data_IF_334236725328
#
_entry.id   IF_334236725328
#
_cell.length_a   1.000
_cell.length_b   1.000
_cell.length_c   1.000
_cell.angle_alpha   90.00
_cell.angle_beta   90.00
_cell.angle_gamma   90.00
#
_symmetry.space_group_name_H-M   'P 1'
#
loop_
_entity.id
_entity.type
_entity.pdbx_description
1 polymer ?
#
# COMPACT_ATOMS: atom_id res chain seq x y z
N UNK A 1 35.97 22.24 57.10
CA UNK A 1 35.69 23.96 56.48
C UNK A 1 37.18 23.13 55.21
N UNK A 2 36.74 23.60 53.81
CA UNK A 2 37.10 23.40 52.75
C UNK A 2 37.40 22.35 51.75
N UNK A 3 37.33 22.16 50.95
CA UNK A 3 36.24 21.70 50.11
C UNK A 3 36.44 20.61 49.12
N UNK A 4 34.99 19.84 49.10
CA UNK A 4 34.53 18.90 47.89
C UNK A 4 35.56 18.61 47.11
N UNK A 5 35.75 17.75 46.07
CA UNK A 5 36.12 17.27 44.63
C UNK A 5 35.06 16.99 43.95
N UNK A 6 34.89 17.92 42.57
CA UNK A 6 33.61 17.52 41.72
C UNK A 6 33.88 16.67 40.99
N UNK A 7 33.04 15.30 41.10
CA UNK A 7 33.32 14.64 40.16
C UNK A 7 31.88 14.72 39.09
N UNK A 8 32.37 15.04 38.00
CA UNK A 8 31.92 15.19 36.46
C UNK A 8 31.53 13.85 36.18
N UNK A 9 29.74 13.45 36.40
CA UNK A 9 29.61 11.97 35.70
C UNK A 9 28.90 12.83 34.75
N UNK A 10 29.76 11.98 33.46
CA UNK A 10 29.06 12.42 32.18
C UNK A 10 27.39 12.07 32.03
N UNK A 11 26.76 12.55 31.02
CA UNK A 11 25.47 11.99 30.75
C UNK A 11 25.70 11.58 29.44
N UNK A 12 25.25 10.04 30.30
CA UNK A 12 24.86 9.23 28.75
C UNK A 12 23.71 9.10 28.50
N UNK A 13 23.38 10.37 27.22
CA UNK A 13 21.90 9.96 26.63
C UNK A 13 21.58 8.53 26.14
N UNK A 14 21.17 7.91 26.50
CA UNK A 14 20.54 6.47 25.68
C UNK A 14 18.88 7.48 24.94
N UNK A 15 20.02 7.69 23.79
CA UNK A 15 18.39 7.76 22.56
C UNK A 15 18.61 6.01 22.70
N UNK A 16 17.21 5.87 23.37
CA UNK A 16 16.19 4.99 22.59
C UNK A 16 15.49 5.11 21.41
N UNK A 17 15.92 4.13 20.61
CA UNK A 17 15.24 4.36 19.23
C UNK A 17 14.17 3.89 19.29
N UNK A 18 12.99 4.38 19.69
CA UNK A 18 11.68 4.26 19.92
C UNK A 18 11.40 3.28 18.79
N UNK A 19 10.94 2.24 18.52
CA UNK A 19 10.64 1.03 17.05
C UNK A 19 9.29 2.30 16.65
N UNK A 20 8.90 2.47 15.98
CA UNK A 20 8.36 3.30 15.28
C UNK A 20 6.92 2.61 15.41
N UNK A 21 6.03 3.11 16.42
CA UNK A 21 4.22 2.28 16.34
C UNK A 21 3.75 2.38 15.29
N UNK A 22 3.43 0.57 14.64
CA UNK A 22 2.30 1.28 13.74
C UNK A 22 0.70 1.32 13.71
N UNK A 23 1.28 2.74 13.38
CA UNK A 23 -0.28 3.31 13.28
C UNK A 23 -0.80 2.78 12.04
N UNK A 24 -2.24 2.32 12.59
CA UNK A 24 -2.87 2.34 11.56
C UNK A 24 -3.29 3.27 10.72
N UNK A 25 -2.99 3.52 9.67
CA UNK A 25 -2.84 4.76 8.86
C UNK A 25 -4.46 5.13 8.61
N UNK A 26 -4.40 6.55 9.53
CA UNK A 26 -6.06 7.07 9.02
C UNK A 26 -6.02 7.38 7.93
N UNK A 27 -5.09 7.10 6.60
CA UNK A 27 -5.06 7.68 5.42
C UNK A 27 -4.48 6.41 4.86
N UNK A 28 -4.25 6.35 3.15
CA UNK A 28 -4.17 5.64 2.51
C UNK A 28 -2.64 6.13 1.74
N UNK A 29 -1.62 6.85 2.47
CA UNK A 29 -0.59 7.63 1.39
C UNK A 29 0.52 7.11 1.04
N UNK A 30 0.76 5.61 2.25
CA UNK A 30 1.42 4.59 1.91
C UNK A 30 1.67 3.97 0.80
N UNK A 31 0.75 4.17 -0.04
CA UNK A 31 0.33 3.66 -1.13
C UNK A 31 1.42 4.36 -2.20
N UNK A 32 1.34 5.56 -2.31
CA UNK A 32 1.30 6.65 -3.12
C UNK A 32 3.09 5.97 -3.77
N UNK A 33 3.40 6.47 -4.87
CA UNK A 33 4.39 6.23 -5.85
C UNK A 33 4.60 5.57 -6.97
N UNK A 34 5.65 5.03 -7.63
CA UNK A 34 6.00 3.95 -8.44
C UNK A 34 6.12 3.02 -7.87
N UNK A 35 5.35 1.68 -8.25
CA UNK A 35 6.41 0.50 -7.87
C UNK A 35 6.62 -0.43 -9.25
N UNK A 36 7.42 -1.51 -9.04
CA UNK A 36 7.52 -2.20 -9.99
C UNK A 36 7.40 -3.77 -9.29
N UNK A 37 7.48 -4.63 -10.22
CA UNK A 37 7.21 -5.77 -10.04
C UNK A 37 8.27 -7.04 -11.31
N UNK A 38 8.89 -8.00 -10.41
CA UNK A 38 9.93 -8.92 -10.91
C UNK A 38 9.68 -9.61 -10.52
N UNK A 39 10.15 -10.79 -10.97
CA UNK A 39 9.80 -12.29 -11.22
C UNK A 39 10.94 -13.07 -9.86
N UNK A 40 11.94 -11.73 -10.54
CA UNK A 40 13.15 -12.29 -8.99
C UNK A 40 13.51 -10.86 -8.48
N UNK A 41 14.15 -10.99 -7.53
CA UNK A 41 14.63 -9.84 -6.19
C UNK A 41 16.22 -8.99 -7.35
N UNK A 42 15.80 -7.78 -7.62
CA UNK A 42 16.82 -7.01 -8.44
C UNK A 42 16.63 -7.94 -9.84
N UNK A 43 15.79 -8.71 -10.23
CA UNK A 43 16.04 -9.42 -11.84
C UNK A 43 15.18 -7.89 -12.45
N UNK A 44 14.85 -8.64 -13.99
CA UNK A 44 14.27 -7.71 -14.69
C UNK A 44 12.74 -6.81 -14.23
N UNK A 45 12.16 -5.68 -14.72
CA UNK A 45 10.70 -5.49 -14.58
C UNK A 45 10.53 -6.25 -14.93
N UNK A 46 8.59 -7.11 -14.63
CA UNK A 46 7.52 -7.45 -15.29
C UNK A 46 6.21 -6.89 -15.61
N UNK A 47 6.22 -5.93 -14.47
CA UNK A 47 4.73 -4.84 -14.20
C UNK A 47 5.27 -3.89 -13.54
N UNK A 48 4.41 -2.78 -13.95
CA UNK A 48 4.64 -1.49 -13.05
C UNK A 48 3.21 -0.97 -12.52
N UNK A 49 3.28 -0.39 -11.69
CA UNK A 49 2.18 -0.02 -10.88
C UNK A 49 2.42 1.59 -10.32
N UNK A 50 2.03 2.32 -11.19
CA UNK A 50 1.81 4.22 -10.68
C UNK A 50 0.72 4.54 -9.86
N UNK A 51 0.57 4.84 -8.73
CA UNK A 51 -0.33 5.24 -8.03
C UNK A 51 -0.04 6.61 -7.49
N UNK A 52 -0.97 7.48 -7.71
CA UNK A 52 -0.76 9.36 -7.96
C UNK A 52 -1.96 10.34 -7.30
N UNK A 53 -1.46 11.04 -6.64
CA UNK A 53 -3.20 11.93 -6.88
C UNK A 53 -3.67 12.18 -7.98
N UNK A 54 -4.57 11.70 -8.36
CA UNK A 54 -6.11 12.12 -9.54
C UNK A 54 -5.87 13.58 -10.07
N UNK A 55 -5.46 14.18 -10.63
CA UNK A 55 -6.18 15.35 -11.58
C UNK A 55 -7.75 16.15 -11.45
N UNK A 56 -8.67 14.89 -11.77
CA UNK A 56 -9.71 15.14 -11.99
C UNK A 56 -10.59 14.99 -10.80
N UNK A 57 -10.36 14.02 -9.57
CA UNK A 57 -11.02 13.57 -8.78
C UNK A 57 -10.12 13.86 -7.22
N UNK A 58 -10.50 15.14 -6.42
CA UNK A 58 -9.69 15.54 -5.68
C UNK A 58 -9.90 14.89 -4.40
N UNK A 59 -9.02 14.82 -3.56
CA UNK A 59 -8.47 14.02 -2.51
C UNK A 59 -8.68 12.11 -2.80
N UNK A 60 -8.37 11.94 -4.26
CA UNK A 60 -8.27 10.67 -4.99
C UNK A 60 -6.53 10.21 -5.14
N UNK A 61 -6.11 9.11 -4.97
CA UNK A 61 -4.93 8.14 -5.75
C UNK A 61 -5.70 7.71 -6.62
N UNK A 62 -5.24 7.64 -7.82
CA UNK A 62 -5.57 7.02 -9.23
C UNK A 62 -4.42 6.56 -9.60
N UNK A 63 -4.81 4.93 -10.43
CA UNK A 63 -3.28 3.97 -10.89
C UNK A 63 -3.71 3.22 -11.85
N UNK A 64 -2.97 2.00 -12.70
CA UNK A 64 -2.90 1.48 -12.98
C UNK A 64 -1.74 0.78 -13.12
N UNK A 65 -1.79 -1.18 -12.87
CA UNK A 65 -0.77 -1.58 -13.17
C UNK A 65 -0.64 -1.88 -14.37
N UNK A 66 0.35 -1.91 -15.05
CA UNK A 66 0.78 -2.60 -16.43
C UNK A 66 2.10 -3.64 -16.81
N UNK A 67 1.66 -4.49 -17.65
CA UNK A 67 2.88 -4.87 -17.86
C UNK A 67 4.04 -4.79 -18.46
N UNK A 68 5.13 -5.14 -18.29
CA UNK A 68 6.58 -4.49 -18.64
C UNK A 68 6.00 -4.87 -20.05
N UNK A 69 5.46 -5.92 -20.84
CA UNK A 69 5.79 -6.91 -21.65
C UNK A 69 4.59 -6.18 -23.22
N UNK A 70 4.30 -6.52 -23.93
CA UNK A 70 3.19 -6.29 -24.87
C UNK A 70 3.36 -5.02 -25.84
N UNK A 71 2.76 -4.74 -27.28
CA UNK A 71 3.08 -3.57 -27.76
C UNK A 71 2.17 -3.46 -28.64
N UNK A 72 0.96 -2.25 -27.92
CA UNK A 72 1.31 -1.47 -26.84
C UNK A 72 0.99 -2.32 -25.26
N UNK A 73 1.69 -2.19 -24.21
CA UNK A 73 1.34 -2.64 -23.15
C UNK A 73 0.28 -2.56 -22.38
N UNK A 74 0.00 -3.97 -22.03
CA UNK A 74 -1.71 -4.86 -21.13
C UNK A 74 -1.48 -3.96 -19.74
N UNK A 75 -3.07 -3.52 -19.95
CA UNK A 75 -2.96 -3.06 -18.43
C UNK A 75 -3.53 -4.47 -17.68
N UNK A 76 -3.46 -4.78 -16.06
CA UNK A 76 -3.23 -6.09 -15.65
C UNK A 76 -4.52 -5.46 -14.64
N UNK A 77 -4.64 -3.73 -14.05
CA UNK A 77 -5.39 -3.79 -12.98
C UNK A 77 -5.93 -2.02 -12.87
N UNK A 78 -6.96 -1.83 -12.57
CA UNK A 78 -6.98 -0.33 -12.96
C UNK A 78 -7.25 -0.33 -10.66
N UNK A 79 -7.11 1.03 -10.52
CA UNK A 79 -6.92 1.13 -9.19
C UNK A 79 -7.28 2.58 -8.61
N UNK A 80 -8.11 2.77 -7.86
CA UNK A 80 -8.43 4.76 -7.23
C UNK A 80 -8.53 4.33 -5.61
N UNK A 81 -7.83 4.92 -4.71
CA UNK A 81 -8.14 5.04 -3.65
C UNK A 81 -8.50 6.66 -3.43
N UNK A 82 -9.33 6.94 -1.71
CA UNK A 82 -10.10 7.85 -1.21
C UNK A 82 -8.81 7.97 -0.49
N UNK A 83 -8.24 9.42 -0.44
CA UNK A 83 -6.91 9.87 0.07
C UNK A 83 -6.72 9.12 1.23
N UNK A 84 -8.25 9.46 2.66
CA UNK A 84 -8.52 9.15 3.72
C UNK A 84 -8.74 7.63 3.74
N UNK A 85 -8.38 7.33 2.56
CA UNK A 85 -8.52 5.35 2.85
C UNK A 85 -9.86 5.03 3.33
N UNK A 86 -11.16 5.68 2.69
CA UNK A 86 -12.60 5.43 2.92
C UNK A 86 -12.62 4.25 2.08
N UNK A 87 -12.32 4.37 1.27
CA UNK A 87 -12.75 3.89 -0.27
C UNK A 87 -11.56 3.63 -0.89
N UNK A 88 -11.77 1.63 -1.43
CA UNK A 88 -11.22 1.63 -3.05
C UNK A 88 -12.31 0.87 -4.13
N UNK A 89 -11.34 1.70 -5.04
CA UNK A 89 -12.05 1.05 -6.39
C UNK A 89 -10.97 0.39 -7.12
N UNK A 90 -11.79 -1.21 -7.51
CA UNK A 90 -10.74 -2.09 -7.70
C UNK A 90 -11.45 -2.72 -9.35
N UNK A 91 -10.32 -2.85 -10.88
CA UNK A 91 -11.12 -3.36 -11.36
C UNK A 91 -10.29 -4.03 -12.32
N UNK A 92 -10.35 -4.89 -12.55
CA UNK A 92 -9.60 -5.99 -14.07
C UNK A 92 -10.03 -6.05 -15.39
N UNK A 93 -9.07 -5.07 -16.31
CA UNK A 93 -9.68 -5.01 -17.70
C UNK A 93 -10.13 -6.58 -17.93
N UNK A 94 -11.26 -6.50 -18.94
CA UNK A 94 -11.79 -7.41 -19.25
C UNK A 94 -10.88 -7.15 -21.02
N UNK A 95 -11.39 -8.12 -22.14
CA UNK A 95 -11.58 -7.75 -23.10
C UNK A 95 -12.42 -6.90 -23.63
N UNK A 96 -11.48 -6.05 -25.20
CA UNK A 96 -12.29 -5.11 -24.98
C UNK A 96 -12.49 -3.79 -24.32
N UNK A 97 -11.17 -3.43 -23.74
CA UNK A 97 -10.82 -2.20 -22.93
C UNK A 97 -11.25 -0.92 -23.26
N UNK A 98 -12.15 -0.01 -22.75
CA UNK A 98 -12.00 1.50 -22.85
C UNK A 98 -11.33 1.99 -21.36
N UNK A 99 -10.42 2.53 -21.64
CA UNK A 99 -10.07 3.18 -20.16
C UNK A 99 -10.93 4.05 -19.95
N UNK A 100 -11.05 3.88 -18.21
CA UNK A 100 -12.67 4.24 -17.62
C UNK A 100 -12.30 6.04 -17.43
N UNK A 101 -13.59 6.59 -18.05
CA UNK A 101 -13.87 8.08 -17.61
C UNK A 101 -14.20 7.94 -15.87
N UNK A 102 -13.40 8.19 -15.09
CA UNK A 102 -13.90 9.00 -13.44
C UNK A 102 -14.78 8.14 -12.82
N UNK A 103 -15.44 7.02 -13.05
CA UNK A 103 -16.07 6.39 -12.17
C UNK A 103 -15.83 4.44 -12.29
N UNK A 104 -14.80 4.25 -11.19
CA UNK A 104 -14.88 2.69 -10.86
C UNK A 104 -15.70 2.31 -10.05
N UNK A 105 -16.66 1.67 -10.42
CA UNK A 105 -18.24 1.37 -9.37
C UNK A 105 -17.90 0.23 -8.95
N UNK A 106 -17.13 -0.36 -8.76
CA UNK A 106 -16.49 -1.34 -7.46
C UNK A 106 -16.10 -0.47 -6.08
N UNK A 107 -17.22 -0.39 -5.36
CA UNK A 107 -16.82 0.32 -4.08
C UNK A 107 -16.46 -0.78 -2.97
N UNK A 108 -15.40 -0.73 -2.56
CA UNK A 108 -14.79 -1.44 -1.88
C UNK A 108 -14.57 -0.91 -0.53
N UNK A 109 -15.31 -0.87 0.81
CA UNK A 109 -15.04 -0.13 2.34
C UNK A 109 -14.29 -0.52 2.55
N UNK A 110 -13.65 0.57 3.41
CA UNK A 110 -12.38 -0.17 4.74
C UNK A 110 -12.94 -0.13 5.70
N UNK A 111 -12.01 -1.76 6.44
CA UNK A 111 -12.38 -2.62 7.26
C UNK A 111 -11.45 -2.79 8.06
N UNK A 112 -11.69 -1.26 8.91
CA UNK A 112 -10.35 -1.52 10.16
C UNK A 112 -9.64 -2.50 10.81
N UNK A 113 -10.92 -3.06 11.43
CA UNK A 113 -10.58 -4.20 12.11
C UNK A 113 -9.86 -5.49 11.69
N UNK A 114 -10.29 -5.80 10.63
CA UNK A 114 -9.30 -7.01 9.88
C UNK A 114 -7.91 -5.88 9.29
N UNK A 115 -7.62 -4.86 9.26
CA UNK A 115 -6.53 -4.41 8.81
C UNK A 115 -5.50 -4.59 9.86
N UNK A 116 -5.87 -4.07 11.41
CA UNK A 116 -5.54 -4.18 13.04
C UNK A 116 -4.51 -5.61 12.79
N UNK A 117 -6.14 -6.21 12.04
CA UNK A 117 -5.45 -7.90 12.71
C UNK A 117 -4.64 -8.48 11.90
N UNK A 118 -4.14 -7.71 10.74
CA UNK A 118 -3.20 -8.53 9.59
C UNK A 118 -1.86 -7.97 9.70
N UNK A 119 -2.20 -7.00 10.81
CA UNK A 119 -0.92 -5.84 10.63
C UNK A 119 0.16 -6.43 11.56
N UNK A 120 1.37 -6.73 11.36
CA UNK A 120 2.05 -7.88 11.51
C UNK A 120 3.60 -7.15 11.86
N UNK A 121 4.26 -6.76 12.68
CA UNK A 121 5.44 -5.58 12.85
C UNK A 121 5.60 -4.11 12.26
N UNK A 122 6.39 -3.54 12.28
CA UNK A 122 6.16 -2.60 11.52
C UNK A 122 5.69 -2.35 10.13
N UNK A 123 5.12 -1.22 9.64
CA UNK A 123 4.55 -1.14 8.21
C UNK A 123 3.11 -0.90 8.39
N UNK A 124 2.62 -0.70 7.31
CA UNK A 124 0.99 -0.06 7.18
C UNK A 124 0.22 -1.08 6.59
N UNK A 125 -1.01 -1.44 6.92
CA UNK A 125 -1.77 -2.13 6.60
C UNK A 125 -3.73 -1.89 5.69
N UNK A 126 -4.13 -1.66 5.22
CA UNK A 126 -5.38 -1.09 4.67
C UNK A 126 -6.08 -2.62 4.53
N UNK A 127 -7.39 -2.92 5.00
CA UNK A 127 -8.35 -3.74 4.26
C UNK A 127 -9.27 -3.61 3.64
N UNK A 128 -10.08 -4.01 2.92
CA UNK A 128 -11.36 -3.19 2.08
C UNK A 128 -12.37 -4.97 1.87
N UNK A 129 -13.80 -4.50 1.87
CA UNK A 129 -14.48 -5.41 1.43
C UNK A 129 -15.48 -4.79 0.90
N UNK A 130 -16.46 -5.44 -0.34
CA UNK A 130 -17.83 -5.47 -0.42
C UNK A 130 -18.39 -5.85 0.85
N UNK A 131 -19.89 -5.07 1.01
CA UNK A 131 -20.46 -5.65 2.26
C UNK A 131 -21.41 -7.11 1.85
N UNK A 132 -21.20 -7.38 2.94
CA UNK A 132 -21.43 -8.98 3.09
C UNK A 132 -20.69 -10.01 2.87
N UNK A 133 -19.11 -9.74 2.25
CA UNK A 133 -18.07 -10.09 1.69
C UNK A 133 -17.47 -11.14 2.20
N UNK A 134 -16.83 -12.41 2.42
CA UNK A 134 -16.26 -13.13 3.22
C UNK A 134 -14.43 -12.90 2.84
N UNK A 135 -14.00 -12.12 2.22
CA UNK A 135 -13.10 -11.68 1.08
C UNK A 135 -12.43 -10.50 1.29
N UNK A 136 -11.70 -10.43 1.36
CA UNK A 136 -11.18 -8.70 1.68
C UNK A 136 -9.87 -8.31 0.96
N UNK A 137 -9.79 -6.96 0.10
CA UNK A 137 -9.23 -6.72 -0.34
C UNK A 137 -7.99 -6.18 1.13
N UNK A 138 -6.36 -6.58 0.60
CA UNK A 138 -5.87 -6.05 1.52
C UNK A 138 -4.23 -5.53 1.19
N UNK A 139 -3.94 -3.87 1.66
CA UNK A 139 -3.05 -3.58 0.92
C UNK A 139 -1.85 -3.48 2.09
N UNK A 140 -0.64 -3.84 1.68
CA UNK A 140 0.40 -3.89 2.75
C UNK A 140 1.40 -2.56 2.11
N UNK A 141 2.43 -2.01 2.67
CA UNK A 141 3.46 -1.65 2.55
C UNK A 141 4.52 -1.52 3.37
N UNK A 142 5.52 -2.25 3.45
CA UNK A 142 6.68 -2.54 4.09
C UNK A 142 8.11 -2.46 3.39
N UNK A 143 8.87 -2.01 4.04
CA UNK A 143 10.46 -2.27 3.61
C UNK A 143 10.71 -1.84 2.28
N UNK A 144 9.81 -0.18 1.68
CA UNK A 144 10.06 -0.27 0.18
C UNK A 144 9.36 -1.48 -0.41
N UNK A 145 8.81 -2.25 -0.38
CA UNK A 145 7.55 -2.98 -1.05
C UNK A 145 5.94 -2.98 -0.81
N UNK A 146 5.25 -2.76 -1.68
CA UNK A 146 3.68 -2.69 -2.22
C UNK A 146 3.54 -4.23 -1.83
N UNK A 147 2.63 -4.90 -1.25
CA UNK A 147 1.06 -5.91 -1.54
C UNK A 147 -0.20 -5.43 -1.73
N UNK A 148 -0.99 -5.96 -2.86
CA UNK A 148 -2.12 -6.07 -3.18
C UNK A 148 -3.25 -6.94 -3.53
N UNK A 149 -3.72 -7.52 -2.57
CA UNK A 149 -3.77 -9.19 -1.90
C UNK A 149 -5.34 -9.24 -2.02
N UNK A 150 -5.99 -10.61 -2.44
CA UNK A 150 -7.23 -10.71 -1.92
C UNK A 150 -7.06 -12.25 -1.29
N UNK A 151 -7.58 -11.75 0.13
CA UNK A 151 -7.25 -12.92 1.13
C UNK A 151 -8.58 -13.44 1.46
N UNK A 152 -8.60 -14.75 2.03
CA UNK A 152 -10.34 -15.39 2.34
C UNK A 152 -10.35 -15.19 4.30
N UNK A 153 -11.67 -15.36 4.48
CA UNK A 153 -12.14 -15.46 5.95
C UNK A 153 -10.83 -15.75 7.08
N UNK A 154 -10.15 -17.13 6.46
CA UNK A 154 -9.23 -17.47 7.16
C UNK A 154 -7.64 -17.21 6.54
N UNK A 155 -7.71 -15.87 6.68
CA UNK A 155 -6.95 -15.02 6.18
C UNK A 155 -5.25 -15.26 5.00
N UNK A 156 -5.95 -16.62 4.52
CA UNK A 156 -5.12 -17.23 3.21
C UNK A 156 -5.06 -16.11 1.98
N UNK A 157 -3.94 -15.76 1.24
CA UNK A 157 -3.91 -15.29 -0.39
C UNK A 157 -4.98 -16.21 -0.77
N UNK A 158 -5.96 -15.89 -1.79
CA UNK A 158 -6.62 -16.21 -2.58
C UNK A 158 -6.06 -15.69 -4.43
N UNK A 159 -5.70 -14.81 -4.54
CA UNK A 159 -4.95 -13.77 -5.85
C UNK A 159 -3.88 -12.67 -5.19
N UNK A 160 -3.19 -12.59 -5.51
CA UNK A 160 -1.85 -11.49 -5.31
C UNK A 160 -2.63 -10.60 -7.30
N UNK A 161 -3.13 -9.36 -7.06
CA UNK A 161 -3.20 -8.29 -7.54
C UNK A 161 -1.84 -7.62 -7.98
N UNK A 162 -1.50 -7.64 -7.01
CA UNK A 162 0.04 -6.65 -7.27
C UNK A 162 1.28 -6.86 -5.82
N UNK A 163 2.33 -7.04 -6.34
CA UNK A 163 3.51 -7.71 -5.19
C UNK A 163 4.60 -6.99 -5.58
N UNK A 164 5.05 -5.79 -5.74
CA UNK A 164 6.20 -4.87 -6.41
C UNK A 164 6.74 -4.02 -5.09
N UNK A 165 8.06 -3.78 -5.69
CA UNK A 165 9.09 -2.61 -4.82
C UNK A 165 9.18 -1.26 -5.50
N UNK A 166 9.51 -0.51 -4.90
CA UNK A 166 9.55 1.15 -5.12
C UNK A 166 10.51 1.62 -6.18
N UNK A 167 9.90 2.40 -7.14
CA UNK A 167 10.49 2.67 -8.13
C UNK A 167 10.80 4.38 -8.62
N UNK A 168 10.63 4.83 -7.48
CA UNK A 168 10.89 6.26 -7.77
C UNK A 168 10.73 7.25 -8.21
N UNK A 169 8.99 7.30 -8.22
CA UNK A 169 8.31 8.66 -8.98
C UNK A 169 7.40 9.36 -7.77
N UNK A 170 8.39 9.65 -6.45
CA UNK A 170 6.78 9.96 -5.64
C UNK A 170 7.16 11.45 -5.42
#
# INVERSE_FOLDING_TARGET
>A
MAPIRTALLSIAILIGVCPAAALAADDIDFVRGCWATRATPGGPVDGFLRLLPDREIEGALSGHAMSAYGDPPVSRLDLMFARDGSTLGLRRPVPNYQALDARLLSHYARVPQVGAALLSGPGHVAAYAQDGAKEWIVVKARDERLSIQRVDGDGRVVETYFDGERDGCD
#
